data_IF_838764421043
#
_entry.id   IF_838764421043
#
_cell.length_a   1.000
_cell.length_b   1.000
_cell.length_c   1.000
_cell.angle_alpha   90.00
_cell.angle_beta   90.00
_cell.angle_gamma   90.00
#
_symmetry.space_group_name_H-M   'P 1'
#
loop_
_entity.id
_entity.type
_entity.pdbx_description
1 polymer ?
#
# COMPACT_ATOMS: atom_id res chain seq x y z
N UNK A 1 3.44 -52.60 -44.61
CA UNK A 1 4.96 -52.81 -44.11
C UNK A 1 4.67 -51.61 -42.92
N UNK A 2 4.93 -51.99 -41.60
CA UNK A 2 5.08 -51.13 -40.19
C UNK A 2 4.09 -50.23 -40.34
N UNK A 3 3.28 -50.28 -38.61
CA UNK A 3 3.60 -50.08 -37.52
C UNK A 3 2.70 -48.82 -36.85
N UNK A 4 1.80 -48.79 -35.89
CA UNK A 4 1.66 -48.54 -35.00
C UNK A 4 1.99 -47.19 -33.97
N UNK A 5 1.12 -46.93 -33.40
CA UNK A 5 1.45 -45.93 -32.29
C UNK A 5 0.08 -44.64 -32.24
N UNK A 6 -1.11 -45.12 -31.99
CA UNK A 6 -1.97 -44.72 -30.85
C UNK A 6 -2.48 -45.01 -30.07
N UNK A 7 -1.85 -45.14 -28.57
CA UNK A 7 -2.85 -45.35 -27.55
C UNK A 7 -1.84 -45.35 -26.33
N UNK A 8 -1.45 -44.11 -26.10
CA UNK A 8 -1.34 -43.67 -24.59
C UNK A 8 -1.38 -42.79 -24.27
N UNK A 9 -1.87 -41.76 -24.17
CA UNK A 9 -2.21 -40.51 -23.09
C UNK A 9 -3.75 -40.13 -22.66
N UNK A 10 -4.30 -41.21 -21.90
CA UNK A 10 -5.93 -40.70 -21.40
C UNK A 10 -5.95 -41.18 -20.03
N UNK A 11 -5.15 -40.94 -19.40
CA UNK A 11 -5.31 -41.02 -17.79
C UNK A 11 -4.75 -40.37 -16.76
N UNK A 12 -3.40 -39.56 -17.21
CA UNK A 12 -3.14 -38.68 -16.62
C UNK A 12 -3.94 -37.07 -16.91
N UNK A 13 -4.35 -36.93 -17.42
CA UNK A 13 -5.51 -36.19 -18.17
C UNK A 13 -6.77 -36.00 -16.99
N UNK A 14 -7.24 -37.16 -17.04
CA UNK A 14 -8.33 -37.14 -15.86
C UNK A 14 -8.54 -36.98 -14.67
N UNK A 15 -7.08 -37.62 -13.97
CA UNK A 15 -6.89 -37.40 -12.80
C UNK A 15 -6.28 -35.99 -12.46
N UNK A 16 -6.03 -34.90 -13.25
CA UNK A 16 -6.14 -33.49 -13.42
C UNK A 16 -7.07 -32.77 -13.19
N UNK A 17 -8.02 -33.61 -13.79
CA UNK A 17 -9.53 -32.70 -14.18
C UNK A 17 -9.84 -32.97 -12.69
N UNK A 18 -10.07 -34.17 -12.17
CA UNK A 18 -10.82 -34.40 -10.59
C UNK A 18 -10.14 -33.87 -9.48
N UNK A 19 -8.86 -33.55 -10.18
CA UNK A 19 -8.42 -33.05 -8.55
C UNK A 19 -8.69 -31.59 -8.69
N UNK A 20 -8.34 -30.66 -9.70
CA UNK A 20 -9.19 -29.47 -9.69
C UNK A 20 -10.43 -29.36 -9.78
N UNK A 21 -11.69 -30.20 -9.63
CA UNK A 21 -13.23 -30.02 -9.36
C UNK A 21 -13.58 -30.14 -7.95
N UNK A 22 -12.11 -30.59 -7.36
CA UNK A 22 -12.52 -30.41 -5.65
C UNK A 22 -12.01 -29.34 -5.02
N UNK A 23 -11.10 -28.63 -5.53
CA UNK A 23 -11.13 -27.14 -4.91
C UNK A 23 -12.02 -25.99 -5.47
N UNK A 24 -12.82 -25.94 -4.22
CA UNK A 24 -13.79 -24.59 -4.37
C UNK A 24 -13.28 -23.88 -4.12
N UNK A 25 -13.07 -22.83 -5.38
CA UNK A 25 -12.61 -21.61 -5.47
C UNK A 25 -13.55 -20.65 -4.83
N UNK A 26 -13.17 -20.40 -3.59
CA UNK A 26 -14.30 -19.33 -2.64
C UNK A 26 -13.97 -17.85 -3.76
N UNK A 27 -15.29 -17.54 -4.09
CA UNK A 27 -15.30 -16.44 -4.61
C UNK A 27 -14.22 -15.82 -3.99
N UNK A 28 -13.64 -14.61 -4.93
CA UNK A 28 -12.95 -13.34 -4.55
C UNK A 28 -14.11 -12.91 -3.51
N UNK A 29 -14.25 -12.82 -2.12
CA UNK A 29 -15.01 -11.83 -1.22
C UNK A 29 -14.08 -10.30 -1.86
N UNK A 30 -15.12 -9.19 -2.11
CA UNK A 30 -14.67 -8.11 -2.22
C UNK A 30 -13.54 -7.52 -0.92
N UNK A 31 -12.78 -6.75 -1.60
CA UNK A 31 -11.64 -5.84 -0.26
C UNK A 31 -12.93 -5.06 0.17
N UNK A 32 -13.72 -5.56 1.05
CA UNK A 32 -14.28 -4.66 2.03
C UNK A 32 -13.39 -5.07 3.18
N UNK A 33 -12.37 -4.99 3.45
CA UNK A 33 -11.63 -4.60 4.61
C UNK A 33 -13.11 -4.24 5.41
N UNK A 34 -13.65 -4.76 6.26
CA UNK A 34 -14.39 -4.78 7.18
C UNK A 34 -13.93 -3.77 8.46
N UNK A 35 -13.97 -2.42 8.35
CA UNK A 35 -13.08 -1.28 8.29
C UNK A 35 -14.29 -0.84 9.93
N UNK A 36 -14.43 -1.80 10.98
CA UNK A 36 -15.07 -1.87 11.91
C UNK A 36 -13.58 -1.63 13.00
N UNK A 37 -12.73 -2.06 13.02
CA UNK A 37 -11.62 -1.44 13.70
C UNK A 37 -10.24 -1.73 13.16
N UNK A 38 -9.89 -0.32 13.90
CA UNK A 38 -8.70 -0.06 13.68
C UNK A 38 -8.05 -0.04 12.21
N UNK A 39 -7.74 -0.86 11.58
CA UNK A 39 -7.42 -0.98 10.34
C UNK A 39 -7.76 -0.31 8.78
N UNK A 40 -8.88 0.26 9.19
CA UNK A 40 -8.97 1.73 8.20
C UNK A 40 -8.20 2.92 8.54
N UNK A 41 -7.25 2.81 9.92
CA UNK A 41 -6.34 4.15 10.02
C UNK A 41 -5.17 3.74 9.89
N UNK A 42 -5.11 2.48 9.52
CA UNK A 42 -3.53 1.56 9.80
C UNK A 42 -2.85 0.84 8.65
N UNK A 43 -3.91 0.70 7.00
CA UNK A 43 -3.85 0.22 6.40
C UNK A 43 -2.98 0.59 5.46
N UNK A 44 -3.02 1.94 5.76
CA UNK A 44 -2.19 2.80 4.56
C UNK A 44 -0.99 4.02 5.15
N UNK A 45 -0.49 3.33 6.43
CA UNK A 45 0.87 3.93 6.88
C UNK A 45 1.93 3.62 7.07
N UNK A 46 2.55 3.76 6.22
CA UNK A 46 4.32 4.00 7.28
C UNK A 46 5.16 4.02 5.93
N UNK A 47 6.16 4.82 5.32
CA UNK A 47 7.20 4.80 6.20
C UNK A 47 7.75 6.94 6.19
N UNK A 48 8.33 7.13 7.23
CA UNK A 48 9.00 8.55 7.50
C UNK A 48 9.13 9.26 8.64
N UNK A 49 8.89 8.90 9.58
CA UNK A 49 8.97 9.52 11.25
C UNK A 49 9.73 8.35 11.74
N UNK A 50 10.14 9.16 12.64
CA UNK A 50 11.18 8.47 14.04
C UNK A 50 10.44 8.26 15.04
N UNK A 51 9.82 6.23 14.81
CA UNK A 51 9.06 5.70 15.41
C UNK A 51 9.38 5.22 16.59
N UNK A 52 11.01 5.17 17.13
CA UNK A 52 11.51 4.27 17.65
C UNK A 52 11.25 4.16 19.07
N UNK A 53 10.24 5.34 19.63
CA UNK A 53 9.63 4.32 21.39
C UNK A 53 8.09 4.30 21.17
N UNK A 54 7.59 3.65 20.11
CA UNK A 54 6.27 2.85 19.96
C UNK A 54 6.53 1.86 18.96
N UNK A 55 7.47 1.61 18.57
CA UNK A 55 7.62 0.74 17.51
C UNK A 55 8.96 -0.38 18.12
N UNK A 56 8.86 -1.03 18.50
CA UNK A 56 10.01 -2.24 18.43
C UNK A 56 10.75 -2.30 17.13
N UNK A 57 12.15 -2.39 16.74
CA UNK A 57 12.93 -3.20 16.02
C UNK A 57 12.30 -4.58 16.07
N UNK A 58 12.62 -5.24 14.72
CA UNK A 58 11.95 -6.57 14.90
C UNK A 58 13.12 -7.44 15.08
N UNK A 59 12.80 -8.88 15.67
CA UNK A 59 13.96 -10.03 15.51
C UNK A 59 13.29 -10.76 14.62
N UNK A 60 14.65 -10.72 13.67
CA UNK A 60 14.44 -11.63 12.37
C UNK A 60 15.36 -13.04 12.95
N UNK A 61 14.93 -14.30 12.23
CA UNK A 61 15.57 -15.31 12.30
C UNK A 61 15.89 -15.84 10.51
N UNK A 62 16.90 -15.84 9.99
CA UNK A 62 17.01 -16.80 8.45
C UNK A 62 18.23 -18.15 9.43
N UNK A 63 17.46 -19.31 8.48
CA UNK A 63 17.82 -20.65 8.97
C UNK A 63 19.16 -20.75 7.85
N UNK A 64 20.23 -21.59 7.99
CA UNK A 64 21.33 -21.85 7.65
C UNK A 64 21.17 -22.60 6.28
N UNK A 65 19.91 -23.14 6.09
CA UNK A 65 19.80 -23.92 4.71
C UNK A 65 18.54 -23.20 4.19
N UNK A 66 18.09 -22.23 4.13
CA UNK A 66 16.96 -21.61 3.58
C UNK A 66 15.78 -21.29 4.62
N UNK A 67 15.83 -22.92 5.85
CA UNK A 67 14.44 -22.79 6.56
C UNK A 67 14.86 -22.57 7.55
N UNK A 68 13.59 -22.17 8.53
CA UNK A 68 14.07 -22.12 9.64
C UNK A 68 13.03 -23.57 10.61
N UNK A 69 13.03 -24.45 9.78
CA UNK A 69 11.73 -24.98 10.09
C UNK A 69 11.99 -26.75 9.97
N UNK A 70 11.75 -28.04 10.13
CA UNK A 70 11.72 -29.12 9.32
C UNK A 70 10.27 -28.73 8.96
N UNK A 71 9.79 -30.35 8.56
CA UNK A 71 8.59 -30.87 7.10
C UNK A 71 7.45 -30.86 8.12
N UNK A 72 6.15 -29.94 7.71
CA UNK A 72 5.16 -30.15 8.56
C UNK A 72 3.91 -30.56 7.52
N UNK A 73 3.57 -31.64 7.03
CA UNK A 73 2.59 -31.91 6.53
C UNK A 73 1.74 -32.77 6.64
N UNK A 74 0.28 -31.95 6.08
CA UNK A 74 -1.10 -32.53 6.39
C UNK A 74 -1.50 -31.43 6.99
N UNK A 75 -1.39 -30.31 7.71
CA UNK A 75 -1.49 -29.07 8.05
C UNK A 75 -1.85 -27.93 7.76
N UNK A 76 -2.88 -26.93 8.24
CA UNK A 76 -2.86 -25.90 7.44
C UNK A 76 -2.13 -24.61 7.50
N UNK A 77 -1.48 -23.94 7.31
CA UNK A 77 -0.05 -22.90 7.22
C UNK A 77 0.14 -22.51 8.68
N UNK A 78 -1.36 -21.29 8.95
CA UNK A 78 -1.75 -20.89 9.98
C UNK A 78 -1.34 -22.05 11.02
N UNK A 79 -2.13 -23.59 11.64
CA UNK A 79 -1.54 -24.04 12.76
C UNK A 79 0.03 -24.38 12.68
N UNK A 80 0.74 -24.64 11.40
CA UNK A 80 1.81 -24.47 11.33
C UNK A 80 2.96 -23.42 11.76
N UNK A 81 2.72 -22.32 11.55
CA UNK A 81 2.90 -20.86 12.40
C UNK A 81 2.88 -20.74 13.62
N UNK A 82 1.65 -21.34 14.14
CA UNK A 82 1.09 -21.20 15.52
C UNK A 82 2.09 -22.01 16.62
N UNK A 83 2.58 -23.68 16.14
CA UNK A 83 3.10 -24.27 16.62
C UNK A 83 4.75 -23.95 16.37
N UNK A 84 5.19 -23.17 15.06
CA UNK A 84 6.40 -22.83 15.43
C UNK A 84 6.85 -21.50 16.24
N UNK A 85 6.04 -20.57 16.54
CA UNK A 85 5.94 -19.60 17.27
C UNK A 85 5.90 -20.24 18.91
N UNK A 86 4.97 -21.09 18.97
CA UNK A 86 4.92 -21.56 20.28
C UNK A 86 5.95 -22.20 20.77
N UNK A 87 6.40 -23.05 20.01
CA UNK A 87 7.78 -23.58 20.21
C UNK A 87 9.22 -22.63 20.47
N UNK A 88 9.35 -21.64 19.88
CA UNK A 88 10.35 -21.18 19.45
C UNK A 88 10.29 -19.57 20.15
N UNK A 89 9.03 -19.16 21.24
CA UNK A 89 8.93 -17.99 21.21
C UNK A 89 10.05 -16.68 21.91
N UNK A 90 11.13 -18.04 22.76
CA UNK A 90 12.22 -17.37 23.02
C UNK A 90 12.71 -16.96 21.83
N UNK A 91 13.22 -17.31 20.91
CA UNK A 91 14.07 -16.80 20.08
C UNK A 91 13.72 -15.40 19.47
N UNK A 92 12.14 -14.52 19.88
CA UNK A 92 11.68 -13.55 19.39
C UNK A 92 11.82 -12.92 20.83
N UNK A 93 12.42 -13.66 21.87
CA UNK A 93 12.56 -12.50 23.39
C UNK A 93 10.86 -12.51 23.95
N UNK A 94 10.21 -13.75 23.52
CA UNK A 94 8.72 -13.55 24.11
C UNK A 94 8.82 -14.98 24.82
N UNK A 95 7.78 -15.24 25.69
CA UNK A 95 6.88 -16.44 26.38
C UNK A 95 6.03 -17.20 25.47
N UNK A 96 5.43 -18.33 25.83
CA UNK A 96 4.78 -19.09 25.31
C UNK A 96 3.34 -18.47 25.49
N UNK A 97 3.19 -17.15 26.39
CA UNK A 97 1.45 -16.49 27.24
C UNK A 97 1.74 -15.51 25.97
N UNK A 98 2.84 -15.11 25.24
CA UNK A 98 2.71 -13.64 24.52
C UNK A 98 2.38 -13.99 23.49
N UNK A 99 2.02 -15.22 23.25
CA UNK A 99 1.30 -15.45 22.19
C UNK A 99 -0.22 -16.25 22.28
N UNK A 100 -0.92 -15.72 23.02
CA UNK A 100 -1.61 -16.20 23.74
C UNK A 100 -2.90 -15.39 22.87
N UNK A 101 -2.60 -13.89 22.12
CA UNK A 101 -3.59 -13.24 22.34
C UNK A 101 -3.45 -12.20 21.21
N UNK A 102 -3.75 -12.74 20.04
CA UNK A 102 -3.38 -12.04 18.58
C UNK A 102 -5.05 -11.86 17.59
N UNK A 103 -4.86 -10.99 16.64
CA UNK A 103 -6.16 -11.12 15.82
C UNK A 103 -4.53 -11.61 13.93
N UNK A 104 -5.53 -12.39 13.33
CA UNK A 104 -4.93 -12.73 12.41
C UNK A 104 -5.35 -11.47 11.11
N UNK A 105 -4.15 -10.76 10.96
CA UNK A 105 -4.13 -9.30 10.06
C UNK A 105 -4.81 -9.88 8.56
N UNK A 106 -3.47 -10.56 8.12
CA UNK A 106 -3.63 -11.16 6.35
C UNK A 106 -3.08 -12.35 6.74
N UNK A 107 -3.38 -13.47 5.75
CA UNK A 107 -3.09 -14.60 5.05
C UNK A 107 -3.19 -14.81 3.36
N UNK A 108 -2.13 -14.57 3.06
CA UNK A 108 -2.21 -14.74 1.21
C UNK A 108 -0.99 -15.72 0.82
N UNK A 109 -1.39 -16.70 -0.18
CA UNK A 109 -0.58 -17.74 -1.12
C UNK A 109 0.15 -16.45 -2.56
N UNK A 110 1.35 -16.64 -2.41
CA UNK A 110 2.39 -15.59 -3.51
C UNK A 110 1.79 -17.25 -4.46
N UNK A 111 1.17 -16.86 -5.22
CA UNK A 111 1.01 -17.34 -6.73
C UNK A 111 1.67 -18.41 -7.28
N UNK A 112 2.98 -17.62 -7.87
CA UNK A 112 4.35 -18.40 -8.27
C UNK A 112 5.22 -19.63 -7.51
N UNK A 113 5.11 -19.20 -5.95
CA UNK A 113 6.01 -19.79 -5.33
C UNK A 113 5.20 -20.43 -4.83
N UNK A 114 3.84 -20.32 -4.30
CA UNK A 114 3.38 -21.16 -3.30
C UNK A 114 3.45 -21.11 -1.99
N UNK A 115 3.97 -19.88 -1.51
CA UNK A 115 4.79 -19.97 -0.02
C UNK A 115 3.17 -18.61 -0.13
N UNK A 116 2.69 -19.18 1.75
CA UNK A 116 1.57 -18.69 2.67
C UNK A 116 2.49 -17.53 3.45
N UNK A 117 2.18 -16.72 3.44
CA UNK A 117 2.53 -15.09 4.08
C UNK A 117 1.48 -15.15 4.83
N UNK A 118 1.88 -14.76 6.29
CA UNK A 118 0.72 -14.99 7.22
C UNK A 118 1.51 -13.57 8.11
N UNK A 119 0.59 -12.12 8.10
CA UNK A 119 0.81 -11.76 9.28
C UNK A 119 -0.62 -11.48 10.30
N UNK A 120 0.24 -11.48 11.49
CA UNK A 120 -0.69 -11.51 13.12
C UNK A 120 0.06 -9.55 13.58
N UNK A 121 -1.19 -9.59 14.20
CA UNK A 121 -1.22 -8.25 14.86
C UNK A 121 -1.57 -8.83 16.66
N UNK A 122 -0.75 -8.42 17.50
CA UNK A 122 -0.70 -8.49 19.00
C UNK A 122 -1.77 -7.79 19.36
N UNK A 123 -2.99 -8.31 20.33
CA UNK A 123 -3.95 -7.90 21.22
C UNK A 123 -3.74 -7.65 22.74
N UNK A 124 -3.67 -6.60 23.09
CA UNK A 124 -3.57 -6.52 24.82
C UNK A 124 -5.30 -5.85 24.98
N UNK A 125 -6.23 -7.21 26.11
CA UNK A 125 -7.31 -6.42 26.51
C UNK A 125 -8.15 -6.79 25.05
N UNK A 126 -8.14 -7.11 23.88
CA UNK A 126 -8.82 -7.54 22.84
C UNK A 126 -8.68 -6.26 21.65
N UNK A 127 -7.87 -5.22 22.34
CA UNK A 127 -7.14 -4.07 21.17
C UNK A 127 -5.92 -4.45 20.50
N UNK A 128 -5.73 -4.03 19.63
CA UNK A 128 -4.41 -4.60 18.93
C UNK A 128 -3.50 -3.36 19.55
N UNK A 129 -2.36 -3.43 19.61
CA UNK A 129 -0.89 -3.14 19.88
C UNK A 129 -0.25 -2.48 18.55
N UNK A 130 -0.43 -1.21 18.80
CA UNK A 130 0.43 -0.72 17.16
C UNK A 130 2.16 -1.21 17.37
N UNK A 131 2.41 -0.95 16.00
CA UNK A 131 3.67 -1.99 15.26
C UNK A 131 3.90 -2.93 16.11
N UNK A 132 3.00 -4.04 16.84
CA UNK A 132 3.13 -5.35 17.25
C UNK A 132 3.11 -6.15 16.39
N UNK A 133 3.59 -6.78 15.61
CA UNK A 133 3.00 -7.51 14.88
C UNK A 133 4.19 -8.93 14.49
N UNK A 134 3.88 -9.97 13.81
CA UNK A 134 4.44 -10.96 13.75
C UNK A 134 4.09 -11.19 11.82
N UNK A 135 5.28 -11.24 11.26
CA UNK A 135 5.05 -12.15 9.85
C UNK A 135 5.77 -13.24 9.90
N UNK A 136 5.00 -13.95 9.23
CA UNK A 136 5.45 -15.56 9.18
C UNK A 136 5.48 -16.47 7.69
N UNK A 137 5.91 -17.16 6.84
CA UNK A 137 6.04 -17.34 5.61
C UNK A 137 6.28 -18.79 5.71
N UNK A 138 5.36 -19.42 5.58
CA UNK A 138 5.52 -21.19 5.27
C UNK A 138 4.96 -21.61 4.08
N UNK A 139 6.07 -22.46 3.85
CA UNK A 139 6.09 -23.20 1.97
C UNK A 139 5.24 -24.11 2.04
N UNK A 140 4.59 -24.40 0.91
CA UNK A 140 3.62 -25.72 0.81
C UNK A 140 3.81 -26.85 1.05
N UNK A 141 4.94 -27.34 1.61
CA UNK A 141 5.43 -28.50 2.67
C UNK A 141 5.36 -28.14 3.82
N UNK A 142 4.92 -27.02 4.43
CA UNK A 142 4.87 -26.37 5.83
C UNK A 142 6.16 -26.63 6.35
N UNK A 143 7.45 -26.07 5.92
CA UNK A 143 8.58 -25.65 6.23
C UNK A 143 8.25 -23.73 6.83
N UNK A 144 8.66 -23.68 7.82
CA UNK A 144 8.95 -21.80 7.55
C UNK A 144 10.18 -21.33 7.16
N UNK A 145 10.11 -20.32 6.16
CA UNK A 145 10.72 -20.00 5.41
C UNK A 145 11.69 -19.38 5.63
N UNK A 146 10.70 -17.61 6.73
CA UNK A 146 11.33 -16.65 6.95
C UNK A 146 10.13 -16.68 8.45
N UNK A 147 10.27 -16.10 9.64
CA UNK A 147 9.21 -15.47 10.61
C UNK A 147 10.16 -14.38 11.68
N UNK A 148 9.61 -13.19 11.79
CA UNK A 148 10.13 -12.01 12.43
C UNK A 148 8.83 -11.20 13.13
N UNK A 149 9.28 -10.65 14.15
CA UNK A 149 8.37 -10.77 15.54
C UNK A 149 8.81 -8.97 15.86
N UNK A 150 7.96 -8.21 15.87
CA UNK A 150 7.74 -7.20 16.98
C UNK A 150 6.61 -7.04 18.10
N UNK A 151 6.19 -8.22 18.08
CA UNK A 151 5.43 -8.22 19.65
C UNK A 151 5.80 -8.54 20.90
N UNK A 152 5.33 -7.50 21.98
CA UNK A 152 5.20 -7.07 23.33
C UNK A 152 5.86 -8.02 23.88
N UNK A 153 6.68 -8.60 24.68
CA UNK A 153 6.74 -9.31 25.51
C UNK A 153 6.23 -8.83 27.08
N UNK A 154 5.54 -9.46 27.41
CA UNK A 154 5.07 -9.65 29.31
C UNK A 154 3.35 -9.02 28.91
N UNK A 155 2.66 -9.16 27.63
CA UNK A 155 1.12 -8.79 27.84
C UNK A 155 0.28 -10.72 27.71
N UNK A 156 1.10 -11.33 27.95
CA UNK A 156 0.70 -12.71 26.93
C UNK A 156 -0.52 -13.13 28.24
N UNK A 157 -0.91 -12.65 29.42
CA UNK A 157 -2.37 -12.47 29.78
C UNK A 157 -3.05 -11.78 29.30
N UNK A 158 -3.44 -11.12 28.68
CA UNK A 158 -4.22 -10.38 27.40
C UNK A 158 -5.15 -9.14 28.12
N UNK A 159 -4.38 -9.23 29.43
CA UNK A 159 -4.67 -8.23 30.13
C UNK A 159 -5.96 -8.76 31.21
N UNK A 160 -6.38 -7.31 31.64
CA UNK A 160 -7.44 -8.05 32.98
C UNK A 160 -8.67 -7.55 32.85
N UNK A 161 -9.62 -7.82 31.16
CA UNK A 161 -10.67 -7.52 30.82
C UNK A 161 -12.08 -6.69 31.50
N UNK A 162 -11.11 -6.02 32.11
CA UNK A 162 -12.25 -4.68 32.78
C UNK A 162 -12.49 -3.59 31.53
N UNK A 163 -13.81 -3.09 32.06
CA UNK A 163 -14.17 -1.78 30.88
C UNK A 163 -13.03 -1.01 31.02
N UNK A 164 -12.43 -0.98 29.65
CA UNK A 164 -11.47 0.51 29.43
C UNK A 164 -12.24 1.35 29.52
N UNK A 165 -11.07 1.97 31.09
CA UNK A 165 -11.56 3.48 31.39
C UNK A 165 -10.74 4.45 30.62
N UNK A 166 -10.98 5.14 30.31
CA UNK A 166 -10.98 6.46 29.26
C UNK A 166 -10.90 7.54 30.17
N UNK A 167 -9.92 8.32 30.21
CA UNK A 167 -10.12 10.21 30.94
C UNK A 167 -10.74 10.50 30.52
N UNK A 168 -10.04 10.48 28.92
CA UNK A 168 -10.01 11.37 27.83
C UNK A 168 -11.26 11.41 27.10
N UNK A 169 -12.07 12.55 26.79
CA UNK A 169 -12.59 12.09 25.91
C UNK A 169 -12.87 12.48 24.19
N UNK A 170 -12.91 11.61 22.88
CA UNK A 170 -12.80 11.39 21.97
C UNK A 170 -12.74 12.87 21.14
N UNK A 171 -13.59 14.05 21.77
CA UNK A 171 -13.95 15.16 20.70
C UNK A 171 -12.54 16.19 21.46
N UNK A 172 -12.27 15.86 22.55
CA UNK A 172 -11.24 17.00 23.35
C UNK A 172 -9.67 16.32 22.87
N UNK A 173 -9.51 14.71 22.60
CA UNK A 173 -8.57 13.94 22.25
C UNK A 173 -8.29 14.34 20.33
N UNK A 174 -9.21 14.56 20.26
CA UNK A 174 -9.36 15.00 18.44
C UNK A 174 -9.03 16.38 18.33
N UNK A 175 -9.36 17.13 19.39
CA UNK A 175 -8.90 18.60 19.27
C UNK A 175 -7.35 18.83 19.94
N UNK A 176 -6.90 17.68 20.33
CA UNK A 176 -5.41 17.97 20.57
C UNK A 176 -4.54 17.69 19.49
N UNK A 177 -5.13 16.76 19.20
CA UNK A 177 -4.60 16.21 17.49
C UNK A 177 -4.51 16.89 16.43
N UNK A 178 -5.65 17.57 16.31
CA UNK A 178 -5.67 18.97 15.12
C UNK A 178 -4.77 19.67 15.69
N UNK A 179 -4.68 20.33 17.33
CA UNK A 179 -3.77 21.62 17.35
C UNK A 179 -2.76 21.06 16.86
N UNK A 180 -2.04 19.88 17.47
CA UNK A 180 -0.04 19.36 17.17
C UNK A 180 -0.12 19.41 15.92
N UNK A 181 -1.06 18.80 14.95
CA UNK A 181 -0.53 18.68 13.55
C UNK A 181 -1.17 20.29 12.56
N UNK A 182 -1.34 21.61 13.40
CA UNK A 182 -1.64 22.76 12.59
C UNK A 182 -2.96 22.93 11.79
N UNK A 183 -3.46 21.48 12.53
CA UNK A 183 -4.86 21.88 11.56
C UNK A 183 -5.46 22.71 11.82
N UNK A 184 -6.28 23.54 10.92
CA UNK A 184 -7.55 25.14 11.42
C UNK A 184 -8.96 24.21 11.50
N UNK A 185 -9.29 24.00 12.65
CA UNK A 185 -10.69 23.86 12.87
C UNK A 185 -11.57 24.80 12.53
N UNK A 186 -12.80 24.57 11.19
CA UNK A 186 -13.64 25.69 10.50
C UNK A 186 -14.92 25.11 11.61
N UNK A 187 -15.27 24.08 11.54
CA UNK A 187 -16.46 23.28 12.52
C UNK A 187 -16.48 22.72 13.34
N UNK A 188 -17.13 23.11 14.75
CA UNK A 188 -17.08 22.52 16.02
C UNK A 188 -17.14 20.64 15.61
N UNK A 189 -16.48 19.69 16.28
CA UNK A 189 -16.37 18.47 16.10
C UNK A 189 -17.68 17.91 17.09
N UNK A 190 -18.58 16.77 16.24
CA UNK A 190 -19.74 16.17 16.69
C UNK A 190 -19.08 15.00 16.81
N UNK A 191 -19.48 14.01 17.66
CA UNK A 191 -20.07 12.67 17.32
C UNK A 191 -21.55 12.36 16.62
N UNK A 192 -20.88 11.83 15.44
CA UNK A 192 -22.01 11.16 14.06
C UNK A 192 -22.43 9.48 15.07
N UNK A 193 -21.39 9.08 15.48
CA UNK A 193 -21.49 7.46 16.06
C UNK A 193 -20.96 7.73 17.32
N UNK A 194 -21.68 7.27 18.77
CA UNK A 194 -21.24 6.94 19.77
C UNK A 194 -20.41 5.84 19.87
N UNK A 195 -20.00 5.49 20.99
CA UNK A 195 -18.37 4.35 21.16
C UNK A 195 -19.35 2.93 20.69
N UNK A 196 -19.02 2.42 19.86
CA UNK A 196 -19.54 0.84 19.77
C UNK A 196 -18.04 -0.29 19.75
N UNK A 197 -18.36 -1.47 20.14
CA UNK A 197 -17.76 -2.76 20.63
C UNK A 197 -16.75 -2.34 21.10
N UNK A 198 -15.33 -3.45 21.54
CA UNK A 198 -14.71 -3.21 22.79
C UNK A 198 -13.62 -2.15 22.34
N UNK A 199 -12.95 -1.72 21.12
CA UNK A 199 -12.32 -0.73 20.90
C UNK A 199 -12.99 0.95 20.76
N UNK A 200 -14.70 0.89 21.63
CA UNK A 200 -14.91 1.96 21.61
C UNK A 200 -15.06 2.73 20.33
N UNK A 201 -14.91 1.92 18.87
CA UNK A 201 -14.85 2.71 17.60
C UNK A 201 -16.40 4.28 17.59
N UNK A 202 -15.57 5.07 17.00
CA UNK A 202 -16.58 6.01 17.38
C UNK A 202 -16.70 6.91 15.46
N UNK A 203 -17.39 7.71 15.04
CA UNK A 203 -17.15 8.31 13.89
C UNK A 203 -17.28 10.25 13.97
N UNK A 204 -16.76 11.08 14.31
CA UNK A 204 -16.98 12.00 14.64
C UNK A 204 -16.74 13.02 12.36
N UNK A 205 -17.54 13.67 13.01
CA UNK A 205 -17.59 15.38 11.68
C UNK A 205 -16.26 15.67 11.18
N UNK A 206 -16.52 15.88 10.28
CA UNK A 206 -15.27 16.60 9.27
C UNK A 206 -14.53 17.82 9.96
N UNK A 207 -15.36 18.29 10.93
CA UNK A 207 -14.80 19.67 11.54
C UNK A 207 -14.18 21.10 10.39
N UNK A 208 -14.80 20.58 9.17
CA UNK A 208 -14.20 21.41 8.17
C UNK A 208 -12.74 21.33 8.06
N UNK A 209 -12.10 20.24 8.51
CA UNK A 209 -10.69 19.87 8.72
C UNK A 209 -10.72 19.01 7.51
N UNK A 210 -11.35 17.59 7.65
CA UNK A 210 -11.07 16.36 6.60
C UNK A 210 -11.89 16.43 5.47
N UNK A 211 -11.74 15.26 4.70
CA UNK A 211 -12.77 15.15 3.32
C UNK A 211 -13.66 14.61 3.58
N UNK A 212 -13.89 13.67 4.45
CA UNK A 212 -14.86 12.55 5.08
C UNK A 212 -14.72 13.19 6.35
N UNK A 213 -16.17 11.92 6.90
CA UNK A 213 -16.22 11.83 8.79
C UNK A 213 -14.80 10.80 8.96
N UNK A 214 -14.28 11.78 10.16
CA UNK A 214 -13.87 11.14 11.19
C UNK A 214 -13.44 9.91 11.62
N UNK A 215 -12.88 8.91 11.52
CA UNK A 215 -12.79 7.68 12.47
C UNK A 215 -11.84 7.72 13.03
N UNK A 216 -12.59 6.86 14.32
CA UNK A 216 -11.40 6.44 15.36
C UNK A 216 -11.84 5.54 16.28
N UNK A 217 -11.14 5.25 16.89
CA UNK A 217 -10.67 3.89 17.90
C UNK A 217 -9.90 3.86 19.13
N UNK A 218 -10.49 3.16 19.88
CA UNK A 218 -8.84 3.12 21.09
C UNK A 218 -7.92 1.81 20.87
N UNK A 219 -6.29 2.13 20.95
CA UNK A 219 -5.71 1.07 20.71
C UNK A 219 -4.86 1.36 21.76
N UNK A 220 -3.55 0.25 22.05
CA UNK A 220 -2.61 0.23 22.68
C UNK A 220 -1.10 0.88 22.06
N UNK A 221 -0.16 1.30 22.52
CA UNK A 221 0.93 1.66 22.23
C UNK A 221 2.10 1.38 23.13
N UNK A 222 3.09 0.85 22.74
CA UNK A 222 4.28 0.84 23.39
C UNK A 222 4.71 1.96 24.04
N UNK A 223 4.79 2.21 25.82
CA UNK A 223 5.19 3.21 26.14
C UNK A 223 7.17 3.36 27.15
N UNK A 224 7.66 2.06 26.11
CA UNK A 224 9.69 1.80 26.59
C UNK A 224 9.09 0.77 28.07
N UNK A 225 7.91 0.71 29.17
CA UNK A 225 7.67 -0.22 30.07
C UNK A 225 6.35 -1.18 29.87
N UNK A 226 5.96 -0.94 29.21
CA UNK A 226 4.32 -1.30 28.98
C UNK A 226 3.39 -0.70 27.92
N UNK A 227 2.63 -1.05 27.90
CA UNK A 227 1.40 -0.10 26.60
C UNK A 227 0.81 0.81 27.66
N UNK A 228 -0.12 2.01 26.58
CA UNK A 228 -0.73 2.68 27.21
C UNK A 228 -2.00 2.79 26.63
N UNK A 229 -3.20 2.94 26.60
CA UNK A 229 -4.57 3.31 26.14
C UNK A 229 -4.38 4.76 24.95
N UNK A 230 -4.61 4.87 23.95
CA UNK A 230 -4.44 5.93 23.03
C UNK A 230 -5.91 5.69 22.40
N UNK A 231 -6.43 7.48 22.20
CA UNK A 231 -6.99 7.70 20.87
C UNK A 231 -6.12 7.12 19.36
N UNK A 232 -6.67 6.51 18.03
CA UNK A 232 -6.36 6.66 17.11
C UNK A 232 -7.70 7.43 16.43
N UNK A 233 -7.25 8.21 15.46
CA UNK A 233 -7.86 8.88 14.26
C UNK A 233 -7.52 9.27 12.94
N UNK A 234 -7.99 8.91 11.84
CA UNK A 234 -7.84 8.35 10.08
C UNK A 234 -8.50 10.57 9.46
N UNK A 235 -7.41 10.78 10.07
CA UNK A 235 -7.63 12.10 9.01
C UNK A 235 -7.17 12.61 8.07
N UNK A 236 -8.39 12.24 7.16
CA UNK A 236 -7.53 12.71 5.54
C UNK A 236 -7.77 13.99 5.30
N UNK A 237 -7.09 15.18 4.76
CA UNK A 237 -7.13 16.53 5.01
C UNK A 237 -8.24 16.95 3.68
N UNK A 238 -8.89 17.91 4.12
CA UNK A 238 -10.20 18.45 2.77
C UNK A 238 -8.70 18.83 1.51
N UNK A 239 -8.13 19.53 1.89
CA UNK A 239 -6.79 19.58 0.87
C UNK A 239 -6.27 18.71 -0.16
N UNK A 240 -6.41 17.25 0.75
CA UNK A 240 -5.34 16.15 -0.05
C UNK A 240 -4.03 15.88 0.08
N UNK A 241 -3.29 17.40 0.87
CA UNK A 241 -2.27 17.24 1.03
C UNK A 241 -1.85 16.13 1.98
N UNK A 242 -2.77 15.71 3.05
CA UNK A 242 -1.87 14.77 4.27
C UNK A 242 -3.29 13.39 4.52
N UNK A 243 -2.82 12.99 4.86
CA UNK A 243 -3.25 11.28 5.54
C UNK A 243 -3.17 11.18 6.45
N UNK A 244 -3.35 11.18 7.54
CA UNK A 244 -2.93 11.22 9.05
C UNK A 244 -3.14 10.00 9.75
N UNK A 245 -3.02 9.15 10.27
CA UNK A 245 -2.75 8.95 11.26
C UNK A 245 -2.39 9.10 12.80
N UNK A 246 -3.35 9.64 13.43
CA UNK A 246 -3.26 10.64 14.62
C UNK A 246 -3.72 10.20 15.79
N UNK A 247 -2.27 9.53 16.69
CA UNK A 247 -2.21 9.48 18.39
C UNK A 247 -2.28 10.05 19.50
N UNK A 248 -3.25 10.00 20.58
CA UNK A 248 -4.02 11.03 21.46
C UNK A 248 -3.90 9.64 22.71
N UNK A 249 -3.39 9.98 23.72
CA UNK A 249 -3.42 9.38 24.98
C UNK A 249 -4.70 9.26 25.69
N UNK A 250 -5.25 8.33 25.90
CA UNK A 250 -7.02 8.13 26.10
C UNK A 250 -6.60 8.40 27.72
N UNK A 251 -5.77 8.60 28.33
CA UNK A 251 -5.68 8.83 30.00
C UNK A 251 -4.86 9.99 30.21
N UNK A 252 -4.02 10.87 29.46
CA UNK A 252 -3.60 11.88 29.73
C UNK A 252 -4.46 12.97 28.81
N UNK A 253 -4.41 12.29 27.69
CA UNK A 253 -4.79 13.52 26.77
C UNK A 253 -3.60 14.62 25.90
N UNK A 254 -2.57 13.53 26.21
CA UNK A 254 -1.34 14.21 25.27
C UNK A 254 -1.31 13.84 24.40
N UNK A 255 -1.20 14.50 22.81
CA UNK A 255 -0.62 14.31 21.64
C UNK A 255 0.56 13.13 21.79
N UNK A 256 0.80 11.88 21.05
CA UNK A 256 1.52 10.75 21.16
C UNK A 256 2.45 11.36 19.73
N UNK A 257 2.12 11.08 18.79
CA UNK A 257 2.72 11.47 17.13
C UNK A 257 1.44 11.29 16.51
N UNK A 258 1.83 11.46 15.15
CA UNK A 258 1.03 10.82 13.73
C UNK A 258 1.97 10.60 12.66
N UNK A 259 1.15 9.80 12.16
CA UNK A 259 1.84 9.59 11.10
C UNK A 259 1.66 10.12 9.65
N UNK A 260 1.84 10.85 8.40
CA UNK A 260 0.98 11.15 7.65
C UNK A 260 1.33 9.66 6.51
N UNK A 261 0.19 9.24 5.70
CA UNK A 261 0.48 8.34 4.91
C UNK A 261 0.53 8.70 3.44
N UNK A 262 0.81 10.47 3.20
CA UNK A 262 0.92 10.33 2.15
C UNK A 262 1.59 10.46 1.84
N UNK A 263 2.77 9.24 0.52
CA UNK A 263 3.64 8.97 -0.06
C UNK A 263 3.98 10.05 -1.12
N UNK A 264 5.71 10.45 -0.69
CA UNK A 264 5.79 11.95 -1.44
C UNK A 264 6.44 11.16 -2.39
N UNK A 265 5.76 11.19 -4.10
CA UNK A 265 6.83 10.59 -5.38
C UNK A 265 7.57 11.72 -5.60
N UNK A 266 8.93 11.24 -5.50
CA UNK A 266 10.18 11.62 -6.03
C UNK A 266 10.66 11.47 -7.69
N UNK A 267 10.83 12.43 -8.15
CA UNK A 267 10.99 12.38 -9.82
C UNK A 267 12.60 12.72 -10.27
N UNK A 268 13.38 12.36 -10.36
CA UNK A 268 14.77 12.93 -11.10
C UNK A 268 14.60 13.65 -12.73
N UNK A 269 14.30 14.34 -12.85
CA UNK A 269 13.56 14.62 -14.48
C UNK A 269 13.98 16.01 -14.62
N UNK A 270 13.76 16.97 -15.80
CA UNK A 270 14.38 17.87 -16.55
C UNK A 270 12.66 18.92 -16.32
N UNK A 271 12.78 19.45 -15.32
CA UNK A 271 11.57 20.54 -14.89
C UNK A 271 11.26 21.53 -16.29
N UNK A 272 10.18 21.64 -16.38
CA UNK A 272 9.20 22.60 -17.15
C UNK A 272 9.84 23.86 -16.18
N UNK A 273 10.14 24.59 -17.38
CA UNK A 273 9.91 24.90 -18.93
C UNK A 273 11.10 24.62 -19.89
N UNK A 274 12.34 23.73 -19.00
CA UNK A 274 13.37 23.53 -20.15
C UNK A 274 12.99 22.53 -21.00
N UNK A 275 13.03 22.28 -22.22
CA UNK A 275 12.85 21.27 -22.81
C UNK A 275 13.57 19.78 -23.18
N UNK A 276 14.70 20.04 -22.96
CA UNK A 276 15.82 19.18 -23.53
C UNK A 276 17.11 19.32 -22.27
N UNK A 277 17.51 18.33 -22.73
CA UNK A 277 18.87 18.21 -21.59
C UNK A 277 19.64 19.94 -21.90
N UNK A 278 19.75 19.90 -22.99
CA UNK A 278 20.80 21.52 -23.69
C UNK A 278 20.52 22.67 -22.76
N UNK A 279 19.08 22.72 -22.54
CA UNK A 279 18.09 23.86 -21.81
C UNK A 279 18.37 23.96 -20.43
N UNK A 280 18.42 22.63 -19.65
CA UNK A 280 18.25 22.26 -18.33
C UNK A 280 18.66 21.11 -17.44
N UNK A 281 19.24 20.77 -16.43
CA UNK A 281 19.85 19.57 -16.05
C UNK A 281 18.44 18.50 -15.20
N UNK A 282 18.24 17.30 -15.10
CA UNK A 282 17.29 16.59 -14.42
C UNK A 282 17.55 17.31 -12.86
N UNK A 283 16.43 17.61 -12.15
CA UNK A 283 16.50 17.80 -10.73
C UNK A 283 15.78 16.69 -10.17
N UNK A 284 15.63 16.87 -9.08
CA UNK A 284 14.95 15.51 -7.95
C UNK A 284 13.50 16.95 -7.98
N UNK A 285 12.51 16.47 -8.29
CA UNK A 285 11.37 17.37 -7.98
C UNK A 285 10.26 16.35 -7.20
N UNK A 286 9.80 16.76 -5.87
CA UNK A 286 8.85 15.78 -4.94
C UNK A 286 7.42 16.69 -5.21
N UNK A 287 6.41 15.98 -5.03
CA UNK A 287 5.32 15.90 -5.08
C UNK A 287 4.53 17.08 -6.48
N UNK A 288 5.29 16.80 -7.73
CA UNK A 288 4.53 17.83 -8.52
C UNK A 288 3.05 17.72 -9.18
N UNK A 289 2.15 16.54 -8.53
CA UNK A 289 1.08 16.51 -9.06
C UNK A 289 -0.01 18.08 -8.28
N UNK A 290 -0.30 18.47 -9.67
CA UNK A 290 -1.66 18.72 -8.77
C UNK A 290 -2.52 18.53 -8.57
N UNK A 291 -3.04 18.51 -7.08
CA UNK A 291 -4.14 17.43 -6.61
C UNK A 291 -5.47 18.15 -6.55
N UNK A 292 -5.80 19.31 -7.31
CA UNK A 292 -6.93 20.19 -7.94
C UNK A 292 -7.60 19.35 -9.02
N UNK A 293 -6.77 18.57 -9.70
CA UNK A 293 -6.70 17.89 -11.34
C UNK A 293 -6.13 16.75 -11.15
N UNK A 294 -5.42 16.15 -10.39
CA UNK A 294 -5.00 14.72 -10.04
C UNK A 294 -5.62 14.67 -8.66
N UNK A 295 -6.49 14.62 -8.29
CA UNK A 295 -6.86 14.27 -6.86
C UNK A 295 -6.10 13.06 -6.08
N UNK A 296 -6.02 12.11 -6.32
CA UNK A 296 -5.18 10.93 -5.81
C UNK A 296 -3.64 10.69 -6.29
N UNK A 297 -2.96 11.85 -6.52
CA UNK A 297 -2.05 11.97 -7.60
C UNK A 297 -1.82 11.32 -8.62
N UNK A 298 -0.31 10.91 -9.17
CA UNK A 298 -0.38 10.31 -10.57
C UNK A 298 -0.35 8.85 -11.00
N UNK A 299 -0.42 8.10 -9.78
CA UNK A 299 -0.20 6.65 -9.76
C UNK A 299 -1.45 6.07 -9.49
N UNK A 300 -2.76 6.75 -8.55
CA UNK A 300 -3.74 6.01 -8.87
C UNK A 300 -4.56 6.16 -9.92
N UNK A 301 -5.22 5.05 -10.29
CA UNK A 301 -6.64 4.95 -11.06
C UNK A 301 -8.02 4.46 -10.78
N UNK A 302 -8.30 4.36 -8.93
CA UNK A 302 -9.66 4.01 -8.91
C UNK A 302 -10.11 5.14 -7.94
N UNK A 303 -8.83 5.68 -7.64
CA UNK A 303 -10.09 7.27 -7.01
C UNK A 303 -10.18 6.73 -5.35
N UNK A 304 -9.12 5.97 -4.68
CA UNK A 304 -9.05 4.84 -3.64
C UNK A 304 -7.68 6.25 -3.13
N UNK A 305 -7.56 6.57 -1.66
CA UNK A 305 -6.44 7.36 -1.24
C UNK A 305 -5.01 6.28 -1.20
N UNK A 306 -4.17 6.68 -2.06
CA UNK A 306 -3.00 5.54 -1.87
C UNK A 306 -2.70 5.15 -3.57
N UNK A 307 -1.27 5.06 -4.25
CA UNK A 307 -0.89 4.36 -5.51
C UNK A 307 -1.74 3.18 -5.41
N UNK A 308 -1.94 2.45 -6.60
CA UNK A 308 -1.84 1.43 -7.19
C UNK A 308 -0.67 0.79 -7.63
N UNK A 309 -0.04 1.95 -8.49
CA UNK A 309 1.26 1.06 -9.09
C UNK A 309 2.33 2.23 -8.73
N UNK A 310 3.72 1.12 -8.34
CA UNK A 310 4.84 2.02 -8.06
C UNK A 310 6.13 2.04 -9.14
N UNK A 311 5.08 1.72 -10.50
CA UNK A 311 6.09 1.83 -11.46
C UNK A 311 5.21 3.23 -12.43
N UNK A 312 5.95 3.56 -13.20
CA UNK A 312 5.35 4.92 -14.38
C UNK A 312 4.24 4.39 -15.21
N UNK A 313 3.12 3.81 -14.50
CA UNK A 313 1.50 3.61 -14.90
C UNK A 313 0.63 4.66 -13.77
N UNK A 314 -0.22 4.98 -14.28
CA UNK A 314 -1.40 5.80 -13.82
C UNK A 314 -2.48 6.33 -14.12
N UNK A 315 -3.34 7.03 -13.97
CA UNK A 315 -4.43 7.10 -14.30
C UNK A 315 -4.14 8.49 -15.36
N UNK A 316 -3.07 9.29 -16.00
CA UNK A 316 -3.26 10.47 -16.81
C UNK A 316 -2.80 9.03 -18.42
N UNK A 317 -1.36 8.64 -17.72
CA UNK A 317 -0.56 8.13 -18.72
C UNK A 317 0.35 6.31 -18.32
N UNK A 318 0.48 5.82 -18.96
CA UNK A 318 1.08 4.38 -19.07
C UNK A 318 2.42 5.00 -19.76
N UNK A 319 3.39 4.77 -18.94
CA UNK A 319 4.95 4.93 -19.61
C UNK A 319 5.81 3.48 -19.95
N UNK A 320 6.33 3.08 -20.52
CA UNK A 320 7.10 2.01 -21.04
C UNK A 320 8.35 1.94 -22.17
N UNK A 321 8.93 1.15 -22.73
CA UNK A 321 9.81 1.11 -23.89
C UNK A 321 9.17 0.38 -24.89
N UNK A 322 9.16 0.51 -26.06
CA UNK A 322 8.88 0.21 -26.97
C UNK A 322 9.30 -1.21 -27.07
N UNK A 323 8.82 -2.13 -27.82
CA UNK A 323 9.56 -2.98 -28.56
C UNK A 323 9.34 -3.20 -30.19
N UNK A 324 9.93 -4.04 -30.51
CA UNK A 324 9.66 -4.77 -32.63
C UNK A 324 8.61 -5.69 -32.56
N UNK A 325 7.50 -4.50 -33.09
CA UNK A 325 6.23 -5.67 -33.77
C UNK A 325 4.81 -5.36 -33.19
N UNK A 326 4.08 -5.49 -34.25
CA UNK A 326 2.17 -4.70 -33.73
C UNK A 326 1.70 -6.52 -33.21
N UNK A 327 0.68 -5.70 -32.38
CA UNK A 327 0.57 -5.03 -31.49
C UNK A 327 1.70 -4.70 -29.93
N UNK A 328 1.93 -3.59 -29.77
CA UNK A 328 2.50 -3.13 -28.67
C UNK A 328 2.60 -4.07 -27.27
N UNK A 329 3.55 -4.53 -27.08
CA UNK A 329 3.81 -5.65 -25.91
C UNK A 329 3.59 -5.02 -24.71
N UNK A 330 2.81 -5.45 -23.27
CA UNK A 330 2.94 -4.40 -22.37
C UNK A 330 4.13 -4.99 -21.17
N UNK A 331 5.40 -5.04 -21.64
CA UNK A 331 6.16 -5.65 -21.58
C UNK A 331 7.73 -4.89 -21.25
N UNK A 332 7.15 -3.54 -21.94
CA UNK A 332 8.33 -2.68 -22.24
C UNK A 332 8.96 -2.30 -20.94
N UNK A 333 10.13 -1.49 -20.57
CA UNK A 333 10.52 -1.30 -19.08
C UNK A 333 9.93 -0.03 -18.78
N UNK A 334 9.79 -0.32 -17.28
CA UNK A 334 9.22 1.08 -16.86
C UNK A 334 10.94 0.97 -15.98
N UNK A 335 10.34 2.36 -15.51
CA UNK A 335 11.09 2.81 -14.09
C UNK A 335 9.92 2.12 -13.04
N UNK A 336 10.58 2.11 -11.68
CA UNK A 336 9.69 1.45 -10.67
C UNK A 336 10.49 2.03 -9.22
N UNK A 337 9.79 2.90 -9.05
CA UNK A 337 9.95 4.12 -7.65
C UNK A 337 9.98 3.05 -6.09
N UNK A 338 9.41 1.69 -6.08
CA UNK A 338 9.39 0.98 -5.19
C UNK A 338 8.28 2.17 -4.46
N UNK A 339 8.40 1.45 -3.29
CA UNK A 339 7.42 1.70 -2.14
C UNK A 339 7.32 3.32 -1.95
N UNK A 340 8.79 3.72 -1.91
CA UNK A 340 8.59 5.20 -1.79
C UNK A 340 8.34 6.06 -2.78
N UNK A 341 7.98 5.27 -4.12
CA UNK A 341 7.84 6.14 -5.32
C UNK A 341 8.84 6.99 -5.59
N UNK A 342 10.00 6.60 -5.14
CA UNK A 342 11.19 7.08 -5.77
C UNK A 342 12.02 6.86 -6.99
N UNK A 343 11.58 7.50 -7.97
CA UNK A 343 12.39 7.34 -9.39
C UNK A 343 13.72 8.47 -9.60
N UNK A 344 14.69 8.06 -9.37
CA UNK A 344 15.93 8.82 -9.21
C UNK A 344 16.75 8.26 -10.28
N UNK A 345 16.54 7.71 -11.29
CA UNK A 345 17.60 7.63 -12.46
C UNK A 345 18.04 8.65 -12.58
N UNK A 346 19.62 8.29 -13.35
CA UNK A 346 20.33 9.34 -13.81
C UNK A 346 20.77 9.31 -15.44
N UNK A 347 20.11 10.04 -16.25
CA UNK A 347 20.47 10.23 -17.20
C UNK A 347 21.50 10.14 -17.59
N UNK A 348 22.78 9.45 -18.36
CA UNK A 348 23.98 10.07 -18.90
C UNK A 348 24.35 9.67 -19.85
N UNK A 349 24.72 11.11 -21.03
CA UNK A 349 24.54 11.11 -22.15
C UNK A 349 26.00 10.55 -23.06
N UNK A 350 26.97 9.62 -22.32
CA UNK A 350 27.99 8.89 -22.45
C UNK A 350 27.59 7.56 -22.81
N UNK A 351 26.24 6.84 -22.32
CA UNK A 351 25.70 5.68 -22.71
C UNK A 351 24.51 5.93 -23.77
N UNK A 352 24.99 4.61 -24.66
CA UNK A 352 23.61 4.40 -25.21
C UNK A 352 22.27 4.80 -24.55
N UNK A 353 20.92 4.78 -25.79
CA UNK A 353 20.05 5.18 -25.42
C UNK A 353 19.15 3.68 -24.85
N UNK A 354 19.41 2.42 -25.24
CA UNK A 354 19.30 1.85 -24.81
C UNK A 354 19.47 0.60 -23.69
N UNK A 355 20.81 0.97 -23.35
CA UNK A 355 20.93 1.30 -21.71
C UNK A 355 19.93 1.04 -20.62
N UNK A 356 19.79 0.41 -19.73
CA UNK A 356 18.52 0.49 -19.08
C UNK A 356 18.42 1.23 -17.98
N UNK A 357 20.15 1.77 -18.05
CA UNK A 357 20.10 3.50 -17.02
C UNK A 357 19.27 4.21 -17.35
N UNK A 358 19.73 4.60 -18.81
CA UNK A 358 19.24 6.18 -19.90
C UNK A 358 17.15 5.82 -20.08
N UNK A 359 16.88 4.21 -20.24
CA UNK A 359 15.76 3.97 -20.69
C UNK A 359 14.97 3.83 -19.16
N UNK A 360 15.07 3.55 -18.08
CA UNK A 360 14.39 3.94 -16.93
C UNK A 360 14.69 5.26 -16.18
N UNK A 361 15.63 6.27 -16.72
CA UNK A 361 15.65 8.17 -16.98
C UNK A 361 14.77 8.59 -17.59
N UNK A 362 14.85 7.71 -19.08
CA UNK A 362 13.83 8.34 -20.29
C UNK A 362 12.36 7.93 -19.59
N UNK A 363 12.17 7.16 -19.27
CA UNK A 363 10.19 6.55 -18.77
C UNK A 363 10.21 7.34 -17.90
N UNK A 364 10.97 8.02 -16.53
CA UNK A 364 10.58 8.55 -15.57
C UNK A 364 10.33 10.40 -16.17
N UNK A 365 11.46 10.19 -17.26
CA UNK A 365 11.27 12.09 -17.76
C UNK A 365 9.93 12.39 -18.60
N UNK A 366 9.32 11.05 -19.34
CA UNK A 366 8.33 11.09 -20.17
C UNK A 366 7.00 11.17 -19.01
N UNK A 367 7.21 9.81 -18.70
CA UNK A 367 5.63 9.81 -17.30
C UNK A 367 5.83 11.35 -16.27
N UNK A 368 6.61 12.31 -16.00
CA UNK A 368 6.55 13.43 -14.89
C UNK A 368 6.10 14.65 -16.00
N UNK A 369 6.88 14.40 -17.71
CA UNK A 369 6.27 15.53 -18.21
C UNK A 369 4.45 15.52 -18.92
N UNK A 370 4.68 14.29 -19.47
CA UNK A 370 3.42 14.04 -20.00
C UNK A 370 2.00 14.17 -18.61
N UNK A 371 2.41 14.03 -17.68
CA UNK A 371 1.95 14.11 -16.24
C UNK A 371 1.69 15.75 -15.88
N UNK A 372 2.62 16.25 -16.29
CA UNK A 372 2.41 18.00 -16.03
C UNK A 372 2.09 18.57 -17.10
N UNK A 373 2.20 18.14 -18.21
CA UNK A 373 1.22 18.23 -19.42
C UNK A 373 -0.22 18.09 -19.03
N UNK A 374 -0.87 17.24 -18.45
CA UNK A 374 -2.24 16.81 -18.32
C UNK A 374 -2.82 17.74 -17.11
N UNK A 375 -1.89 18.10 -16.01
CA UNK A 375 -2.69 18.85 -14.80
C UNK A 375 -2.64 20.36 -15.35
N UNK A 376 -1.30 21.03 -15.90
CA UNK A 376 -1.95 22.22 -16.99
C UNK A 376 -2.67 22.52 -17.86
N UNK A 377 -3.04 21.42 -18.49
CA UNK A 377 -4.14 21.68 -19.56
C UNK A 377 -5.64 21.31 -18.77
N UNK A 378 -5.75 20.89 -17.86
CA UNK A 378 -7.03 20.63 -17.50
C UNK A 378 -7.33 21.22 -16.34
N UNK A 379 -6.28 22.41 -15.93
CA UNK A 379 -6.56 23.93 -15.44
C UNK A 379 -6.66 25.00 -15.94
N UNK A 380 -6.87 25.12 -17.86
CA UNK A 380 -6.89 25.28 -18.86
C UNK A 380 -8.19 24.89 -19.51
N UNK A 381 -8.88 24.21 -19.21
CA UNK A 381 -10.03 23.41 -19.21
C UNK A 381 -9.74 22.40 -20.56
N UNK A 382 -9.05 21.90 -20.65
CA UNK A 382 -8.89 20.40 -21.27
C UNK A 382 -9.41 19.47 -19.75
N UNK A 383 -10.90 19.60 -19.55
CA UNK A 383 -10.73 18.62 -17.86
C UNK A 383 -11.63 17.25 -18.93
N UNK A 384 -12.32 16.77 -18.26
CA UNK A 384 -13.14 15.09 -18.02
C UNK A 384 -14.20 15.61 -19.13
N UNK A 385 -15.11 16.69 -18.67
CA UNK A 385 -15.68 17.01 -19.43
C UNK A 385 -15.55 17.12 -21.15
N UNK A 386 -14.64 17.88 -21.14
CA UNK A 386 -13.48 17.71 -22.87
C UNK A 386 -12.90 16.97 -23.19
N UNK A 387 -12.63 15.76 -22.43
CA UNK A 387 -12.45 14.58 -23.06
C UNK A 387 -10.87 14.47 -22.83
N UNK A 388 -10.50 14.99 -21.60
CA UNK A 388 -8.86 14.77 -21.03
C UNK A 388 -8.54 13.03 -21.33
N UNK A 389 -7.74 12.75 -20.91
CA UNK A 389 -6.69 11.34 -21.26
C UNK A 389 -6.63 11.00 -20.36
N UNK A 390 -7.47 10.12 -19.34
CA UNK A 390 -7.57 9.46 -17.97
C UNK A 390 -8.44 7.80 -18.01
N UNK A 391 -7.95 6.87 -17.27
CA UNK A 391 -8.49 5.94 -16.86
C UNK A 391 -9.97 5.82 -16.59
N UNK A 392 -10.06 6.94 -15.41
CA UNK A 392 -10.84 7.09 -14.44
C UNK A 392 -11.13 8.66 -14.59
N UNK A 393 -12.34 9.02 -14.36
CA UNK A 393 -12.75 10.32 -14.43
C UNK A 393 -13.38 10.52 -13.22
N UNK A 394 -12.84 11.17 -12.19
CA UNK A 394 -13.12 11.04 -10.99
C UNK A 394 -14.65 11.82 -10.46
N UNK A 395 -14.43 12.76 -11.60
CA UNK A 395 -16.03 14.30 -11.38
C UNK A 395 -17.22 13.40 -11.84
N UNK A 396 -17.33 12.28 -12.28
CA UNK A 396 -17.82 11.16 -13.17
C UNK A 396 -18.79 12.29 -14.25
N UNK A 397 -17.67 12.57 -15.11
CA UNK A 397 -17.96 13.69 -15.93
C UNK A 397 -17.33 13.08 -17.35
N UNK A 398 -17.70 13.13 -18.76
CA UNK A 398 -16.75 13.08 -19.94
C UNK A 398 -17.07 11.04 -19.66
N UNK A 399 -15.97 10.66 -20.67
CA UNK A 399 -15.88 9.27 -21.50
C UNK A 399 -14.52 8.52 -20.25
N UNK A 400 -14.65 8.09 -19.79
CA UNK A 400 -12.99 7.34 -18.72
C UNK A 400 -12.16 6.39 -20.15
N UNK A 401 -11.12 5.76 -19.42
CA UNK A 401 -10.37 4.43 -20.13
C UNK A 401 -10.34 5.03 -21.22
N UNK A 402 -9.19 5.73 -21.59
CA UNK A 402 -8.56 6.76 -21.95
C UNK A 402 -6.97 6.99 -21.96
N UNK A 403 -6.66 6.45 -20.87
CA UNK A 403 -5.23 7.17 -20.49
C UNK A 403 -4.27 6.78 -21.73
N UNK A 404 -3.15 7.92 -21.76
CA UNK A 404 -2.26 7.40 -22.95
C UNK A 404 -1.57 6.30 -22.62
N UNK A 405 -1.26 5.84 -23.91
CA UNK A 405 -0.13 4.62 -23.82
C UNK A 405 1.20 5.66 -24.11
N UNK A 406 2.77 5.52 -23.68
CA UNK A 406 3.78 6.07 -24.42
C UNK A 406 4.70 5.15 -24.21
N UNK A 407 5.22 4.81 -25.43
CA UNK A 407 6.41 4.01 -25.28
C UNK A 407 7.64 5.21 -25.93
N UNK A 408 8.47 5.20 -25.14
CA UNK A 408 10.29 5.69 -25.05
C UNK A 408 11.09 5.22 -26.02
N UNK A 409 11.51 5.37 -26.93
CA UNK A 409 12.93 4.61 -27.10
C UNK A 409 12.16 3.13 -28.37
N UNK A 410 11.34 3.57 -29.04
CA UNK A 410 10.35 2.26 -30.09
C UNK A 410 11.38 2.78 -31.30
N UNK A 411 11.36 1.22 -31.42
CA UNK A 411 12.08 0.82 -32.77
C UNK A 411 11.49 1.14 -33.72
N UNK A 412 10.49 0.84 -33.56
CA UNK A 412 9.44 1.28 -35.11
C UNK A 412 9.82 2.33 -35.59
N UNK A 413 9.63 3.66 -34.95
CA UNK A 413 10.21 4.99 -35.83
C UNK A 413 11.54 5.63 -35.28
N UNK A 414 12.24 5.74 -36.32
CA UNK A 414 13.35 6.07 -35.73
C UNK A 414 13.77 7.93 -36.44
N UNK A 415 14.18 8.76 -35.24
CA UNK A 415 14.05 10.45 -35.94
C UNK A 415 12.82 11.20 -36.07
N UNK A 416 11.80 10.56 -35.33
CA UNK A 416 10.54 11.03 -34.96
C UNK A 416 9.68 10.59 -34.14
N UNK A 417 8.71 11.11 -34.14
CA UNK A 417 7.40 10.55 -32.73
C UNK A 417 6.41 11.08 -33.88
N UNK A 418 5.18 9.74 -33.33
CA UNK A 418 3.91 9.66 -33.75
C UNK A 418 2.95 10.23 -32.48
N UNK A 419 1.80 10.18 -32.06
CA UNK A 419 0.82 9.57 -31.42
C UNK A 419 -0.49 9.18 -32.74
N UNK A 420 -1.04 8.17 -32.13
CA UNK A 420 -2.90 7.98 -32.39
C UNK A 420 -3.43 8.52 -31.37
N UNK A 421 -4.88 9.31 -31.84
CA UNK A 421 -5.28 9.85 -30.61
C UNK A 421 -7.04 9.54 -31.35
N UNK A 422 -7.38 8.53 -30.31
CA UNK A 422 -8.52 7.71 -30.75
C UNK A 422 -9.85 8.73 -30.18
N UNK A 423 -11.24 8.31 -30.45
CA UNK A 423 -12.42 9.03 -29.80
C UNK A 423 -11.96 8.83 -28.12
N UNK A 424 -12.44 9.29 -27.21
CA UNK A 424 -12.61 9.20 -25.77
C UNK A 424 -13.18 7.73 -25.45
N UNK A 425 -12.44 7.44 -24.66
CA UNK A 425 -12.92 5.70 -23.82
C UNK A 425 -12.12 4.93 -24.76
N UNK A 426 -11.30 5.35 -25.71
CA UNK A 426 -10.25 4.18 -26.03
C UNK A 426 -9.20 4.77 -26.30
N UNK A 427 -8.19 3.82 -25.74
CA UNK A 427 -6.68 4.43 -24.99
C UNK A 427 -6.05 4.53 -26.30
N UNK A 428 -5.49 5.73 -26.50
CA UNK A 428 -4.53 6.54 -27.85
C UNK A 428 -3.62 5.15 -28.45
#
# INVERSE_FOLDING_TARGET
MFKSIMKRNNQQTLNRKEFLAGLQFENLEDRNLLAGDLGAAFAEVAEGEDLGNFILAPSTMVGADGYQSGFSLGKIPLEVAEEYLQANASDFGLTAEDLGSYRVLSQFVSEHTRVTHIALQQQYNGLDVLGSLINISVENDGRIVAAGSTFLPGLGDGGTTDPLMTNTDPIDALATAFSALGLTVTESPVLLQPPTGQNQSIIISESGVASEPIKGALGYAYNGSGVDLFWAFGINTRDGQHAYAAFVSAESGDYLMAIDGVMNAKYNAIALPAGNPDEGSQQIIEDPADLLVSPFGWHDTNGVAGPEFTDTRGNNVIVETGDVGPPSNPIGIRADGGVDLAFLDIFDPELEHDVLQNQLSSTTNTFFTINQIHDITARYGFDEAAGNFQTTNYTGTGVAGDALLVNVDDPDAICNAFADINPPGFAP
#
